data_IF_378490699532
#
_entry.id   IF_378490699532
#
_cell.length_a   1.000
_cell.length_b   1.000
_cell.length_c   1.000
_cell.angle_alpha   90.00
_cell.angle_beta   90.00
_cell.angle_gamma   90.00
#
_symmetry.space_group_name_H-M   'P 1'
#
loop_
_entity.id
_entity.type
_entity.pdbx_description
1 polymer ?
#
# COMPACT_ATOMS: atom_id res chain seq x y z
N UNK A 1 24.12 3.54 -9.92
CA UNK A 1 24.25 3.95 -8.45
C UNK A 1 22.61 3.90 -7.88
N UNK A 2 22.83 2.52 -7.71
CA UNK A 2 21.43 1.87 -6.59
C UNK A 2 21.52 0.43 -6.44
N UNK A 3 22.73 0.63 -6.01
CA UNK A 3 23.18 -0.92 -5.19
C UNK A 3 24.09 -0.87 -3.48
N UNK A 4 23.28 -0.71 -2.84
CA UNK A 4 22.71 -0.22 -1.50
C UNK A 4 21.94 -1.16 -1.02
N UNK A 5 21.82 -2.26 0.12
CA UNK A 5 21.41 -3.37 0.86
C UNK A 5 20.50 -4.21 0.12
N UNK A 6 21.40 -5.71 -0.29
CA UNK A 6 21.04 -6.97 -0.01
C UNK A 6 19.31 -7.42 -0.22
N UNK A 7 19.26 -7.28 -1.14
CA UNK A 7 17.61 -7.66 -1.86
C UNK A 7 17.55 -8.24 -2.79
N UNK A 8 17.83 -9.63 -2.44
CA UNK A 8 17.80 -10.77 -3.11
C UNK A 8 17.05 -11.08 -4.04
N UNK A 9 15.71 -10.20 -3.98
CA UNK A 9 14.56 -10.82 -4.79
C UNK A 9 14.14 -9.41 -5.82
N UNK A 10 15.80 -8.56 -5.67
CA UNK A 10 15.66 -7.39 -6.52
C UNK A 10 17.01 -7.86 -7.49
N UNK A 11 17.92 -9.00 -6.80
CA UNK A 11 18.82 -9.44 -7.83
C UNK A 11 18.30 -10.60 -8.50
N UNK A 12 17.36 -11.19 -7.88
CA UNK A 12 16.74 -12.35 -8.72
C UNK A 12 16.12 -11.84 -10.21
N UNK A 13 15.10 -10.64 -9.69
CA UNK A 13 13.94 -10.01 -10.52
C UNK A 13 14.96 -9.41 -11.48
N UNK A 14 16.81 -8.98 -11.33
CA UNK A 14 17.43 -8.19 -12.31
C UNK A 14 17.98 -8.91 -13.46
N UNK A 15 18.23 -10.33 -12.88
CA UNK A 15 18.64 -11.33 -13.95
C UNK A 15 17.24 -12.04 -14.48
N UNK A 16 16.00 -12.24 -14.50
CA UNK A 16 15.12 -12.06 -14.92
C UNK A 16 15.00 -10.97 -15.80
N UNK A 17 15.02 -9.77 -16.10
CA UNK A 17 14.89 -8.90 -16.87
C UNK A 17 16.03 -8.77 -17.51
N UNK A 18 17.59 -8.97 -17.22
CA UNK A 18 18.18 -9.32 -18.68
C UNK A 18 17.99 -9.88 -19.72
N UNK A 19 17.27 -11.60 -18.97
CA UNK A 19 17.19 -12.32 -20.17
C UNK A 19 16.06 -12.28 -20.87
N UNK A 20 14.93 -11.67 -20.10
CA UNK A 20 13.93 -10.97 -21.12
C UNK A 20 14.25 -10.01 -22.45
N UNK A 21 14.98 -9.16 -22.06
CA UNK A 21 15.64 -8.21 -22.92
C UNK A 21 16.66 -8.18 -23.68
N UNK A 22 17.02 -9.55 -23.96
CA UNK A 22 18.11 -9.90 -24.42
C UNK A 22 19.20 -9.03 -24.32
N UNK A 23 19.34 -8.68 -23.24
CA UNK A 23 20.38 -7.51 -22.81
C UNK A 23 20.78 -6.40 -23.24
N UNK A 24 19.48 -5.59 -23.80
CA UNK A 24 19.09 -4.10 -24.30
C UNK A 24 19.44 -3.07 -23.20
N UNK A 25 19.90 -2.62 -23.09
CA UNK A 25 20.62 -1.76 -21.72
C UNK A 25 19.29 -0.70 -22.11
N UNK A 26 18.75 0.37 -22.87
CA UNK A 26 17.82 0.89 -22.86
C UNK A 26 16.46 0.27 -22.31
N UNK A 27 16.09 -0.85 -22.64
CA UNK A 27 15.06 -1.68 -22.45
C UNK A 27 15.04 -2.09 -20.98
N UNK A 28 16.53 -2.48 -20.09
CA UNK A 28 16.89 -2.67 -18.94
C UNK A 28 16.90 -1.22 -18.06
N UNK A 29 17.19 -0.50 -18.43
CA UNK A 29 17.41 0.98 -17.94
C UNK A 29 16.09 1.24 -17.52
N UNK A 30 14.86 1.50 -18.57
CA UNK A 30 13.84 1.66 -18.43
C UNK A 30 12.43 0.52 -17.31
N UNK A 31 13.50 -0.76 -17.57
CA UNK A 31 12.16 -1.58 -16.67
C UNK A 31 13.11 -1.35 -14.89
N UNK A 32 14.12 -1.13 -14.89
CA UNK A 32 14.64 -0.81 -13.60
C UNK A 32 13.91 0.22 -13.12
N UNK A 33 14.27 1.37 -14.16
CA UNK A 33 13.44 2.76 -13.02
C UNK A 33 11.75 2.37 -12.73
N UNK A 34 11.22 1.85 -13.52
CA UNK A 34 9.99 0.88 -13.17
C UNK A 34 9.88 0.77 -11.15
N UNK A 35 10.72 -0.30 -11.17
CA UNK A 35 10.85 -0.84 -10.32
C UNK A 35 10.48 -0.49 -8.38
N UNK A 36 9.56 -1.13 -7.94
CA UNK A 36 9.96 -0.61 -6.34
C UNK A 36 9.56 -2.11 -5.72
N UNK A 37 10.89 -2.15 -5.23
CA UNK A 37 10.66 -3.41 -3.88
C UNK A 37 9.87 -2.83 -2.12
N UNK A 38 9.06 -3.78 -2.00
CA UNK A 38 8.23 -4.30 -1.06
C UNK A 38 9.13 -4.88 -0.18
N UNK A 39 10.24 -4.75 0.94
CA UNK A 39 10.47 -5.41 2.07
C UNK A 39 9.34 -6.24 2.46
N UNK A 40 9.88 -7.16 3.70
CA UNK A 40 9.18 -7.93 4.63
C UNK A 40 8.39 -7.27 5.41
N UNK A 41 8.95 -6.06 6.07
CA UNK A 41 8.24 -4.96 6.83
C UNK A 41 7.47 -3.88 5.95
N UNK A 42 6.23 -4.43 5.83
CA UNK A 42 5.41 -3.38 5.02
C UNK A 42 4.85 -2.48 5.75
N UNK A 43 4.45 -1.38 5.30
CA UNK A 43 4.06 -0.30 5.47
C UNK A 43 2.33 0.26 5.14
N UNK A 44 1.64 -0.07 6.07
CA UNK A 44 0.13 -0.24 6.07
C UNK A 44 -0.53 0.93 5.64
N UNK A 45 -1.20 1.93 5.30
CA UNK A 45 -2.32 2.18 5.23
C UNK A 45 -3.47 2.24 5.95
N UNK A 46 -4.20 2.90 6.78
CA UNK A 46 -5.33 2.41 7.33
C UNK A 46 -6.56 3.67 7.49
N UNK A 47 -7.62 3.40 6.58
CA UNK A 47 -8.95 4.27 6.71
C UNK A 47 -10.09 3.91 6.77
N UNK A 48 -11.33 4.61 7.23
CA UNK A 48 -12.47 3.80 7.06
C UNK A 48 -13.48 4.72 6.79
N UNK A 49 -14.72 4.67 6.42
CA UNK A 49 -16.13 5.47 6.98
C UNK A 49 -16.18 5.37 8.14
N UNK A 50 -17.00 6.10 8.91
CA UNK A 50 -17.58 5.98 10.27
C UNK A 50 -18.78 4.93 10.35
N UNK A 51 -18.97 4.41 9.62
CA UNK A 51 -20.06 3.35 9.84
C UNK A 51 -19.42 1.74 9.46
N UNK A 52 -18.06 2.05 8.74
CA UNK A 52 -17.08 0.81 8.75
C UNK A 52 -15.87 0.75 9.47
N UNK A 53 -15.92 1.42 10.51
CA UNK A 53 -14.54 1.40 11.40
C UNK A 53 -14.87 0.54 12.39
N UNK A 54 -16.04 0.08 13.17
CA UNK A 54 -16.41 -1.25 13.92
C UNK A 54 -16.03 -2.52 13.11
N UNK A 55 -16.68 -2.95 11.82
CA UNK A 55 -15.69 -3.78 10.43
C UNK A 55 -14.46 -3.71 10.67
N UNK A 56 -14.15 -2.35 10.63
CA UNK A 56 -12.47 -2.45 10.35
C UNK A 56 -12.14 -3.21 11.65
N UNK A 57 -12.12 -2.94 12.70
CA UNK A 57 -11.78 -3.21 14.06
C UNK A 57 -12.16 -4.58 14.73
N UNK A 58 -12.97 -5.11 14.03
CA UNK A 58 -13.29 -6.47 14.49
C UNK A 58 -12.40 -7.63 13.22
N UNK A 59 -12.04 -6.98 11.80
CA UNK A 59 -11.42 -7.76 10.86
C UNK A 59 -10.04 -7.38 11.53
N UNK A 60 -9.26 -6.29 11.39
CA UNK A 60 -7.98 -6.65 12.26
C UNK A 60 -7.64 -6.98 13.48
N UNK A 61 -8.48 -7.25 14.36
CA UNK A 61 -8.32 -7.86 15.86
C UNK A 61 -7.75 -8.85 15.69
N UNK A 62 -8.79 -9.78 14.44
CA UNK A 62 -8.24 -11.39 13.82
C UNK A 62 -6.68 -11.30 13.60
N UNK A 63 -6.11 -10.33 12.92
CA UNK A 63 -4.34 -10.35 12.44
C UNK A 63 -4.26 -9.40 13.07
N UNK A 64 -4.38 -9.41 14.01
CA UNK A 64 -3.18 -8.63 15.64
C UNK A 64 -1.76 -9.35 15.31
N UNK A 65 -1.53 -11.01 14.96
CA UNK A 65 -0.24 -11.29 15.35
C UNK A 65 0.88 -10.68 13.94
N UNK A 66 0.10 -10.92 13.15
CA UNK A 66 0.62 -10.40 11.38
C UNK A 66 0.65 -8.44 11.48
N UNK A 67 -0.05 -7.73 12.24
CA UNK A 67 -0.30 -6.20 11.84
C UNK A 67 0.95 -5.89 12.97
N UNK A 68 1.50 -6.19 13.78
CA UNK A 68 2.33 -5.87 14.47
C UNK A 68 3.77 -6.01 14.42
N UNK A 69 4.00 -6.88 13.01
CA UNK A 69 5.09 -7.30 12.59
C UNK A 69 5.63 -5.84 11.45
N UNK A 70 4.29 -4.73 11.53
CA UNK A 70 4.33 -3.93 9.87
C UNK A 70 4.41 -2.57 10.62
N UNK A 71 4.20 -1.49 9.81
CA UNK A 71 4.62 -0.22 10.37
C UNK A 71 2.91 0.21 10.04
N UNK A 72 2.06 0.93 11.00
CA UNK A 72 0.38 1.09 10.71
C UNK A 72 0.62 2.96 10.51
N UNK A 73 -0.22 3.39 9.32
CA UNK A 73 -0.48 4.77 9.46
C UNK A 73 -2.34 4.43 9.11
N UNK A 74 -2.81 5.71 10.10
CA UNK A 74 -4.15 5.62 9.91
C UNK A 74 -4.85 7.28 10.10
N UNK A 75 -5.91 7.37 9.24
CA UNK A 75 -6.72 8.65 9.11
C UNK A 75 -7.07 8.65 10.98
N UNK A 76 -7.50 9.76 11.42
CA UNK A 76 -7.36 10.53 12.77
C UNK A 76 -7.98 9.68 13.64
N UNK A 77 -9.66 9.29 13.73
CA UNK A 77 -10.28 8.39 14.62
C UNK A 77 -9.97 7.30 13.79
N UNK A 78 -9.70 6.82 13.02
CA UNK A 78 -9.56 5.38 12.54
C UNK A 78 -8.35 4.61 13.44
N UNK A 79 -7.00 5.26 13.31
CA UNK A 79 -6.08 5.33 13.85
C UNK A 79 -6.14 5.42 15.75
N UNK A 80 -6.42 6.09 15.90
CA UNK A 80 -7.34 6.04 17.87
C UNK A 80 -7.85 5.15 18.14
N UNK A 81 -8.71 4.62 17.21
CA UNK A 81 -9.49 3.29 17.64
C UNK A 81 -8.58 2.26 17.15
N UNK A 82 -7.61 2.13 16.38
CA UNK A 82 -6.88 0.95 15.70
C UNK A 82 -6.25 0.95 17.10
N UNK A 83 -5.09 2.16 17.67
CA UNK A 83 -4.09 1.92 18.93
C UNK A 83 -5.24 1.55 19.75
N UNK A 84 -6.55 1.78 20.16
CA UNK A 84 -7.02 1.59 21.57
C UNK A 84 -7.32 0.03 21.79
N UNK A 85 -7.80 -0.55 20.49
CA UNK A 85 -8.63 -1.74 20.73
C UNK A 85 -7.38 -3.05 20.42
N UNK A 86 -6.61 -2.77 19.57
CA UNK A 86 -5.51 -3.46 19.48
C UNK A 86 -4.20 -3.44 20.03
N UNK A 87 -3.92 -2.20 20.43
CA UNK A 87 -2.84 -1.84 21.31
C UNK A 87 -1.15 -2.01 20.84
N UNK A 88 -1.40 -1.40 19.28
CA UNK A 88 -0.66 -1.56 18.24
C UNK A 88 -0.03 0.04 18.06
N UNK A 89 1.16 0.37 18.09
CA UNK A 89 1.34 2.00 17.81
C UNK A 89 1.15 2.15 16.25
N UNK A 90 0.38 3.28 15.78
CA UNK A 90 -0.18 3.69 14.77
C UNK A 90 0.59 5.05 14.53
N UNK A 91 1.30 5.81 13.41
CA UNK A 91 1.19 7.03 13.06
C UNK A 91 -0.06 7.35 12.54
N UNK A 92 -0.82 8.15 13.37
CA UNK A 92 -1.82 9.13 12.87
C UNK A 92 -1.71 10.40 12.48
N UNK A 93 -2.59 10.40 11.05
CA UNK A 93 -2.77 11.29 10.74
C UNK A 93 -4.26 12.46 10.56
N UNK A 94 -4.96 13.31 10.02
CA UNK A 94 -5.84 14.23 10.04
C UNK A 94 -6.53 13.24 9.83
N UNK A 95 -7.92 14.07 9.90
CA UNK A 95 -9.02 12.97 9.66
C UNK A 95 -8.80 12.73 8.03
N UNK A 96 -9.98 11.78 7.17
CA UNK A 96 -9.91 11.78 6.11
C UNK A 96 -10.55 13.62 5.20
N UNK A 97 -11.61 13.85 5.84
CA UNK A 97 -12.07 15.26 5.45
C UNK A 97 -11.44 16.79 5.37
N UNK A 98 -10.46 16.09 6.48
CA UNK A 98 -9.45 17.40 6.79
C UNK A 98 -7.93 17.00 6.03
N UNK A 99 -8.39 16.67 5.21
CA UNK A 99 -6.40 16.20 4.24
C UNK A 99 -6.01 14.83 4.78
N UNK A 100 -6.11 13.66 5.70
CA UNK A 100 -5.82 12.28 5.89
C UNK A 100 -5.78 11.80 4.76
N UNK A 101 -6.66 11.67 3.83
CA UNK A 101 -6.36 10.83 2.65
C UNK A 101 -5.59 11.25 1.74
N UNK A 102 -5.13 12.86 1.57
CA UNK A 102 -4.02 13.73 0.76
C UNK A 102 -2.41 13.01 1.36
N UNK A 103 -2.72 12.69 2.70
CA UNK A 103 -1.48 12.47 3.57
C UNK A 103 -0.92 11.12 3.09
N UNK A 104 -2.08 10.16 3.27
CA UNK A 104 -1.91 8.50 2.70
C UNK A 104 -1.43 8.62 1.33
N UNK A 105 -2.30 9.39 0.48
CA UNK A 105 -1.77 9.45 -1.45
C UNK A 105 -0.43 10.04 -1.24
N UNK A 106 0.08 10.67 -0.67
CA UNK A 106 1.23 11.55 -0.83
C UNK A 106 2.37 10.67 -0.56
N UNK A 107 2.28 10.00 0.42
CA UNK A 107 2.99 8.80 0.85
C UNK A 107 2.88 7.56 -0.47
N UNK A 108 2.30 6.99 -0.81
CA UNK A 108 1.76 6.25 -1.75
C UNK A 108 2.74 6.21 -2.79
N UNK A 109 2.61 8.14 -3.34
CA UNK A 109 3.38 8.72 -4.14
C UNK A 109 5.10 8.30 -3.76
N UNK A 110 5.21 8.57 -2.88
CA UNK A 110 6.29 8.53 -2.40
C UNK A 110 7.49 7.25 -2.39
N UNK A 111 6.50 6.29 -2.64
CA UNK A 111 7.10 4.63 -2.06
C UNK A 111 7.76 4.75 -0.81
N UNK A 112 6.63 5.42 0.16
CA UNK A 112 6.55 5.38 1.52
C UNK A 112 5.39 4.45 2.07
N UNK A 113 4.61 3.75 1.35
CA UNK A 113 3.29 2.98 1.83
C UNK A 113 3.39 1.53 0.80
N UNK A 114 3.14 0.85 1.13
CA UNK A 114 2.81 -0.26 0.71
C UNK A 114 1.75 -0.98 0.54
N UNK A 115 0.50 -0.88 1.73
CA UNK A 115 -0.74 -1.61 1.01
C UNK A 115 -1.73 -0.92 1.79
N UNK A 116 -2.84 -0.32 1.23
CA UNK A 116 -3.59 0.37 1.47
C UNK A 116 -4.86 -0.14 2.07
N UNK A 117 -5.71 -0.16 3.31
CA UNK A 117 -7.01 -0.81 3.73
C UNK A 117 -7.65 0.28 4.06
N UNK A 118 -8.96 0.59 2.86
CA UNK A 118 -9.95 1.62 3.34
C UNK A 118 -11.10 1.36 3.57
N UNK A 119 -11.73 0.73 4.34
CA UNK A 119 -13.17 0.35 4.27
C UNK A 119 -14.03 1.26 3.84
N UNK A 120 -14.42 1.13 2.64
CA UNK A 120 -15.49 2.45 2.12
C UNK A 120 -17.19 1.72 2.21
N UNK A 121 -17.74 2.46 2.53
CA UNK A 121 -19.40 2.64 2.49
C UNK A 121 -19.84 2.70 1.43
N UNK A 122 -20.32 1.95 1.07
CA UNK A 122 -21.07 2.28 -0.57
C UNK A 122 -22.21 2.60 -0.56
N UNK A 123 -23.12 2.49 0.95
CA UNK A 123 -24.57 3.22 0.70
C UNK A 123 -24.76 4.27 1.19
N UNK A 124 -24.07 5.01 1.73
CA UNK A 124 -23.83 6.43 1.95
C UNK A 124 -23.36 7.55 1.23
N UNK A 125 -23.38 8.92 1.05
CA UNK A 125 -22.98 9.85 0.33
C UNK A 125 -21.79 10.03 1.54
N UNK A 126 -20.68 10.57 0.68
CA UNK A 126 -19.18 11.42 1.46
C UNK A 126 -18.98 12.59 1.20
N UNK A 127 -19.48 13.69 1.82
CA UNK A 127 -19.04 14.59 1.71
C UNK A 127 -17.26 14.77 0.80
N UNK A 128 -16.47 13.61 1.06
CA UNK A 128 -15.32 14.00 0.65
C UNK A 128 -15.06 12.90 -0.45
N UNK A 129 -16.01 12.09 -0.77
CA UNK A 129 -15.70 10.53 -2.00
C UNK A 129 -14.90 10.92 -3.04
N UNK A 130 -14.95 12.53 -3.61
CA UNK A 130 -13.66 12.77 -4.36
C UNK A 130 -11.95 12.50 -4.01
N UNK A 131 -12.19 12.85 -2.58
CA UNK A 131 -10.59 12.39 -1.60
C UNK A 131 -10.52 10.79 -2.16
N UNK A 132 -11.72 9.87 -1.77
CA UNK A 132 -11.50 8.82 -1.19
C UNK A 132 -11.34 8.29 -2.52
N UNK A 133 -12.22 8.81 -3.74
CA UNK A 133 -11.72 7.99 -5.28
C UNK A 133 -10.15 8.08 -5.92
N UNK A 134 -9.16 9.42 -5.52
CA UNK A 134 -8.13 9.90 -5.97
C UNK A 134 -7.08 8.40 -4.86
N UNK A 135 -7.55 8.52 -4.05
CA UNK A 135 -6.77 7.88 -2.46
C UNK A 135 -6.45 6.27 -3.77
N UNK A 136 -8.01 5.79 -3.77
CA UNK A 136 -7.93 4.07 -4.43
C UNK A 136 -7.20 4.28 -5.66
N UNK A 137 -7.24 5.81 -6.48
CA UNK A 137 -6.84 5.40 -8.15
C UNK A 137 -5.54 5.29 -7.29
N UNK A 138 -4.72 6.36 -6.49
CA UNK A 138 -3.13 6.38 -6.13
C UNK A 138 -2.63 4.87 -6.46
N UNK A 139 -3.47 3.95 -5.45
CA UNK A 139 -3.21 2.75 -5.00
C UNK A 139 -3.07 1.84 -6.47
N UNK A 140 -4.28 2.18 -7.48
CA UNK A 140 -3.90 1.28 -8.58
C UNK A 140 -2.52 1.46 -9.38
N UNK A 141 -2.42 3.15 -9.45
CA UNK A 141 -1.22 3.62 -10.32
C UNK A 141 -0.15 2.86 -9.65
N UNK A 142 0.13 3.32 -8.37
CA UNK A 142 1.45 2.61 -7.91
C UNK A 142 1.35 0.97 -7.46
N UNK A 143 0.55 0.64 -8.19
CA UNK A 143 0.15 -1.49 -7.87
C UNK A 143 0.16 -1.54 -6.82
N UNK A 144 -0.23 -0.98 -5.48
CA UNK A 144 -0.01 -1.53 -4.35
C UNK A 144 -1.21 -2.19 -3.71
N UNK A 145 -1.32 -3.16 -3.09
CA UNK A 145 -1.91 -4.13 -2.67
C UNK A 145 -3.23 -2.94 -1.99
N UNK A 146 -4.72 -3.37 -2.18
CA UNK A 146 -6.11 -2.64 -2.01
C UNK A 146 -6.48 -2.87 -1.60
N UNK A 147 -7.33 -3.06 -0.14
CA UNK A 147 -8.28 -3.58 0.19
C UNK A 147 -9.35 -2.99 0.38
N UNK A 148 -10.98 -2.73 0.64
CA UNK A 148 -11.89 -1.97 0.29
C UNK A 148 -13.07 -2.53 1.22
N UNK A 149 -12.93 -3.59 1.58
CA UNK A 149 -14.09 -4.29 2.52
C UNK A 149 -13.36 -5.36 3.20
N UNK A 150 -14.38 -5.72 4.23
CA UNK A 150 -13.38 -6.88 5.52
C UNK A 150 -12.99 -8.19 4.18
N UNK A 151 -13.63 -8.71 3.93
CA UNK A 151 -13.17 -9.93 2.86
C UNK A 151 -12.04 -9.74 2.18
N UNK A 152 -11.59 -8.63 1.74
CA UNK A 152 -10.87 -8.57 0.71
C UNK A 152 -9.23 -8.51 1.93
N UNK A 153 -9.75 -7.70 3.08
CA UNK A 153 -8.75 -7.29 4.09
C UNK A 153 -8.45 -8.83 4.89
N UNK A 154 -9.00 -9.63 4.67
CA UNK A 154 -8.39 -11.68 4.84
C UNK A 154 -8.08 -11.90 4.26
N UNK A 155 -8.35 -11.63 2.70
CA UNK A 155 -7.32 -12.31 2.17
C UNK A 155 -5.92 -11.66 2.20
N UNK A 156 -6.14 -10.44 2.16
CA UNK A 156 -4.87 -9.69 1.99
C UNK A 156 -3.92 -10.17 2.83
N UNK A 157 -4.64 -10.06 4.29
CA UNK A 157 -3.52 -10.18 5.46
C UNK A 157 -3.10 -11.76 5.83
N UNK A 158 -3.49 -12.91 5.03
CA UNK A 158 -2.99 -14.27 5.22
C UNK A 158 -2.05 -14.37 4.34
N UNK A 159 -2.09 -13.66 3.30
CA UNK A 159 -1.50 -14.30 1.85
C UNK A 159 0.46 -14.10 2.43
N UNK A 160 1.23 -14.73 2.30
CA UNK A 160 2.92 -15.50 2.26
C UNK A 160 3.42 -14.25 1.94
N UNK A 161 3.06 -13.41 1.20
CA UNK A 161 3.45 -11.72 0.32
C UNK A 161 3.15 -11.07 1.35
N UNK A 162 2.83 -11.40 3.22
CA UNK A 162 3.22 -10.50 3.79
C UNK A 162 4.12 -10.11 4.41
N UNK A 163 4.82 -11.45 4.49
CA UNK A 163 6.04 -11.25 5.28
C UNK A 163 7.48 -12.13 4.46
N UNK A 164 6.96 -11.90 3.31
CA UNK A 164 7.87 -12.07 2.09
C UNK A 164 8.42 -10.55 1.27
N UNK A 165 9.78 -10.54 0.85
CA UNK A 165 9.75 -9.19 -0.05
C UNK A 165 9.80 -9.57 -1.15
N UNK A 166 9.17 -8.50 -1.74
CA UNK A 166 8.53 -8.62 -2.90
C UNK A 166 8.52 -7.41 -3.81
N UNK A 167 8.56 -7.78 -5.03
CA UNK A 167 8.45 -6.31 -6.32
C UNK A 167 7.53 -6.06 -7.06
N UNK A 168 7.40 -4.66 -7.13
CA UNK A 168 5.90 -4.15 -8.27
C UNK A 168 6.58 -3.30 -9.15
N UNK A 169 6.06 -2.86 -10.49
CA UNK A 169 6.67 -2.31 -11.52
C UNK A 169 5.23 -1.25 -11.39
N UNK A 170 5.76 -0.05 -11.51
CA UNK A 170 5.28 1.64 -11.86
C UNK A 170 5.28 2.31 -12.82
N UNK A 171 4.46 2.69 -13.60
CA UNK A 171 4.57 3.70 -14.55
C UNK A 171 5.56 4.66 -14.03
N UNK A 172 6.31 4.73 -15.45
CA UNK A 172 7.47 6.18 -14.99
C UNK A 172 7.41 6.75 -16.38
N UNK A 173 7.70 7.85 -16.48
CA UNK A 173 7.35 9.02 -16.73
C UNK A 173 8.62 9.29 -18.06
N UNK A 174 8.48 9.65 -19.08
CA UNK A 174 9.78 9.65 -19.80
C UNK A 174 9.49 8.76 -20.90
N UNK A 175 9.05 7.30 -20.71
CA UNK A 175 8.96 6.16 -21.44
C UNK A 175 7.71 6.07 -22.40
N UNK A 176 7.32 6.11 -23.47
CA UNK A 176 6.26 5.37 -24.21
C UNK A 176 5.83 4.29 -23.48
N UNK A 177 4.17 4.55 -23.00
CA UNK A 177 3.62 3.57 -22.57
C UNK A 177 3.19 2.99 -24.02
N UNK A 178 3.32 1.54 -24.25
CA UNK A 178 3.06 1.04 -25.46
C UNK A 178 1.71 1.15 -25.43
N UNK A 179 1.02 1.47 -26.68
CA UNK A 179 -0.39 1.20 -27.00
C UNK A 179 -0.82 -0.18 -27.13
#
# INVERSE_FOLDING_TARGET
>A
MIMQQNDRVLAEYYAKVQQETNGDEAAIEKILASIRVMGERKRIGLAAHNEKKSELIECLKKHRKVLVQHKLYATGTTGTLVEKELNIPVRKFESGPLGGDQRLGAKIAKNELDILIFLIDPLSPHAHNADVEALVRLAQVYKIPCATNATSVDFLLTSSMMSESSVRTIPVTGYPQGK
#
